data_IF_622579468174
#
_entry.id   IF_622579468174
#
_cell.length_a   1.000
_cell.length_b   1.000
_cell.length_c   1.000
_cell.angle_alpha   90.00
_cell.angle_beta   90.00
_cell.angle_gamma   90.00
#
_symmetry.space_group_name_H-M   'P 1'
#
loop_
_entity.id
_entity.type
_entity.pdbx_description
1 polymer ?
#
# COMPACT_ATOMS: atom_id res chain seq x y z
N UNK A 1 21.78 -12.40 -12.95
CA UNK A 1 21.31 -12.61 -14.45
C UNK A 1 19.96 -12.62 -14.77
N UNK A 2 19.04 -12.08 -15.39
CA UNK A 2 18.10 -12.12 -15.82
C UNK A 2 18.25 -10.99 -16.75
N UNK A 3 18.78 -10.57 -18.09
CA UNK A 3 18.76 -9.09 -18.88
C UNK A 3 17.50 -8.89 -19.87
N UNK A 4 16.72 -7.80 -19.16
CA UNK A 4 15.43 -6.94 -19.69
C UNK A 4 16.51 -6.06 -20.50
N UNK A 5 17.03 -6.19 -21.89
CA UNK A 5 17.17 -5.14 -23.38
C UNK A 5 16.48 -5.54 -24.39
N UNK A 6 15.43 -5.56 -24.91
CA UNK A 6 15.52 -4.90 -26.05
C UNK A 6 14.57 -3.61 -26.18
N UNK A 7 15.34 -2.57 -26.49
CA UNK A 7 15.04 -1.36 -27.37
C UNK A 7 14.93 -1.67 -28.51
N UNK A 8 13.82 -2.20 -29.45
CA UNK A 8 13.66 -2.43 -30.42
C UNK A 8 13.16 -1.30 -31.68
N UNK A 9 14.07 -1.55 -32.20
CA UNK A 9 14.51 -0.08 -33.58
C UNK A 9 12.98 -0.01 -34.37
N UNK A 10 13.17 1.37 -33.93
CA UNK A 10 12.24 2.37 -35.17
C UNK A 10 12.43 1.83 -36.86
N UNK A 11 11.55 1.01 -37.25
CA UNK A 11 11.82 1.03 -38.95
C UNK A 11 10.71 1.73 -39.59
N UNK A 12 11.18 3.07 -40.10
CA UNK A 12 10.06 4.14 -40.47
C UNK A 12 10.14 3.43 -42.45
N UNK A 13 9.27 2.69 -42.99
CA UNK A 13 9.20 2.27 -44.32
C UNK A 13 8.38 3.46 -45.00
N UNK A 14 9.23 4.43 -45.39
CA UNK A 14 7.86 5.59 -46.40
C UNK A 14 7.66 4.77 -47.57
N UNK A 15 6.22 5.00 -47.75
CA UNK A 15 5.95 4.94 -49.53
C UNK A 15 4.01 4.98 -49.68
N UNK A 16 3.66 5.96 -49.89
CA UNK A 16 2.25 5.54 -50.25
C UNK A 16 1.95 6.62 -50.59
N UNK A 17 1.33 7.94 -50.69
CA UNK A 17 0.45 8.93 -50.66
C UNK A 17 -0.96 8.49 -50.10
N UNK A 18 -1.42 9.87 -48.73
CA UNK A 18 -2.34 10.43 -49.08
C UNK A 18 -2.48 11.18 -47.87
N UNK A 19 -2.55 12.34 -48.06
CA UNK A 19 -3.41 14.12 -47.12
C UNK A 19 -3.51 13.16 -46.10
N UNK A 20 -3.67 13.29 -44.66
CA UNK A 20 -4.39 13.45 -43.45
C UNK A 20 -3.64 14.24 -42.28
N UNK A 21 -4.02 15.90 -42.39
CA UNK A 21 -3.76 16.26 -41.40
C UNK A 21 -4.14 16.03 -40.15
N UNK A 22 -4.23 15.19 -39.43
CA UNK A 22 -4.50 14.85 -38.30
C UNK A 22 -3.80 13.75 -37.26
N UNK A 23 -2.28 13.38 -37.56
CA UNK A 23 -1.35 12.95 -36.77
C UNK A 23 -0.62 13.06 -36.32
N UNK A 24 -0.84 13.93 -35.55
CA UNK A 24 0.63 14.87 -34.77
C UNK A 24 0.49 15.38 -33.54
N UNK A 25 -0.79 14.73 -32.61
CA UNK A 25 -1.11 14.88 -31.71
C UNK A 25 -1.35 13.89 -30.10
N UNK A 26 -0.92 12.21 -30.84
CA UNK A 26 -1.09 11.53 -30.62
C UNK A 26 0.51 10.95 -29.90
N UNK A 27 1.13 11.47 -29.36
CA UNK A 27 2.68 10.81 -29.32
C UNK A 27 3.04 11.60 -27.99
N UNK A 28 2.05 12.60 -27.72
CA UNK A 28 2.78 13.46 -26.43
C UNK A 28 1.42 12.83 -24.95
N UNK A 29 0.80 12.15 -25.25
CA UNK A 29 -0.30 11.32 -24.45
C UNK A 29 0.24 9.79 -23.65
N UNK A 30 0.98 9.40 -24.70
CA UNK A 30 1.98 8.03 -24.04
C UNK A 30 2.71 7.70 -23.21
N UNK A 31 3.46 9.07 -23.27
CA UNK A 31 4.75 9.04 -22.21
C UNK A 31 4.31 9.60 -20.67
N UNK A 32 3.01 10.53 -20.83
CA UNK A 32 2.74 10.44 -19.28
C UNK A 32 1.33 9.69 -18.39
N UNK A 33 1.46 8.53 -19.17
CA UNK A 33 0.51 7.31 -18.74
C UNK A 33 1.53 6.71 -17.96
N UNK A 34 2.71 6.66 -17.93
CA UNK A 34 3.36 5.37 -17.89
C UNK A 34 4.04 6.45 -16.23
N UNK A 35 3.94 7.64 -15.92
CA UNK A 35 4.39 8.00 -14.56
C UNK A 35 3.12 7.99 -13.87
N UNK A 36 1.87 7.62 -14.00
CA UNK A 36 0.70 7.92 -13.30
C UNK A 36 0.17 6.91 -12.43
N UNK A 37 1.10 6.02 -12.13
CA UNK A 37 0.68 4.45 -11.63
C UNK A 37 1.49 3.45 -10.80
N UNK A 38 3.14 4.73 -11.04
CA UNK A 38 4.23 4.17 -9.82
C UNK A 38 3.53 4.99 -8.46
N UNK A 39 3.00 3.76 -7.49
CA UNK A 39 3.34 3.98 -6.14
C UNK A 39 2.81 4.75 -5.21
N UNK A 40 1.46 5.11 -4.74
CA UNK A 40 1.44 5.87 -4.09
C UNK A 40 1.61 5.97 -2.22
N UNK A 41 2.89 5.42 -2.23
CA UNK A 41 3.67 5.10 -1.16
C UNK A 41 5.33 5.82 -1.07
N UNK A 42 6.24 6.60 -0.24
CA UNK A 42 7.55 7.10 -0.47
C UNK A 42 8.22 5.98 -0.49
N UNK A 43 9.41 6.21 -0.76
CA UNK A 43 10.51 5.51 -0.53
C UNK A 43 10.77 5.08 0.68
N UNK A 44 11.16 4.03 1.14
CA UNK A 44 10.87 4.08 2.47
C UNK A 44 12.52 4.67 3.48
N UNK A 45 12.26 5.11 4.32
CA UNK A 45 13.00 6.11 4.92
C UNK A 45 13.95 5.77 5.90
N UNK A 46 15.23 5.20 5.46
CA UNK A 46 15.79 4.71 6.45
C UNK A 46 16.35 4.70 7.95
N UNK A 47 15.62 6.34 8.44
CA UNK A 47 15.49 6.61 9.86
C UNK A 47 14.33 6.28 10.47
N UNK A 48 13.41 6.09 10.05
CA UNK A 48 11.84 5.25 10.42
C UNK A 48 12.41 3.71 10.16
N UNK A 49 12.84 3.39 9.31
CA UNK A 49 13.26 1.69 9.31
C UNK A 49 13.93 1.36 10.68
N UNK A 50 15.33 2.35 10.80
CA UNK A 50 16.14 1.99 11.55
C UNK A 50 15.82 1.87 13.76
N UNK A 51 14.44 3.00 13.31
CA UNK A 51 13.26 2.58 14.61
C UNK A 51 12.80 1.58 14.80
N UNK A 52 12.22 0.97 13.78
CA UNK A 52 11.67 -0.20 13.42
C UNK A 52 12.30 -1.37 13.88
N UNK A 53 13.60 -1.38 13.53
CA UNK A 53 14.82 -2.38 14.05
C UNK A 53 14.97 -2.75 15.57
N UNK A 54 14.96 -1.18 16.04
CA UNK A 54 15.23 -1.39 17.28
C UNK A 54 13.86 -1.36 18.22
N UNK A 55 12.80 -0.92 17.81
CA UNK A 55 11.89 -1.36 18.30
C UNK A 55 11.57 -3.00 18.55
N UNK A 56 11.09 -3.61 16.79
CA UNK A 56 11.56 -5.26 16.79
C UNK A 56 12.63 -5.74 17.98
N UNK A 57 13.88 -4.99 18.19
CA UNK A 57 14.80 -5.66 19.10
C UNK A 57 15.24 -6.94 18.76
N UNK A 58 15.26 -7.28 17.23
CA UNK A 58 15.96 -8.49 16.73
C UNK A 58 15.06 -9.13 17.10
N UNK A 59 13.61 -9.32 17.18
CA UNK A 59 12.27 -9.89 16.70
C UNK A 59 11.38 -9.66 16.27
N UNK A 60 11.42 -9.51 14.58
CA UNK A 60 10.34 -9.30 13.59
C UNK A 60 9.34 -9.57 13.86
N UNK A 61 7.91 -9.44 13.62
CA UNK A 61 6.89 -10.13 14.05
C UNK A 61 6.79 -11.47 12.55
N UNK A 62 5.83 -12.83 13.15
CA UNK A 62 6.31 -13.94 12.19
C UNK A 62 4.56 -13.93 11.93
N UNK A 63 4.87 -15.04 11.19
CA UNK A 63 3.30 -15.61 10.53
C UNK A 63 2.22 -14.42 10.45
N UNK A 64 2.30 -13.67 9.55
CA UNK A 64 1.28 -12.17 9.63
C UNK A 64 0.41 -12.76 8.69
N UNK A 65 0.65 -13.27 7.50
CA UNK A 65 -0.14 -13.48 6.92
C UNK A 65 -1.33 -14.62 7.13
N UNK A 66 -0.88 -15.64 8.30
CA UNK A 66 -1.77 -16.81 8.45
C UNK A 66 -2.22 -16.22 10.13
N UNK A 67 -1.79 -15.26 10.16
CA UNK A 67 -2.82 -14.21 11.47
C UNK A 67 -3.52 -13.38 10.98
N UNK A 68 -2.98 -12.66 9.67
CA UNK A 68 -4.30 -11.77 9.25
C UNK A 68 -5.96 -13.05 8.29
N UNK A 69 -5.05 -14.21 8.09
CA UNK A 69 -6.43 -14.84 7.47
C UNK A 69 -7.03 -15.23 8.54
N UNK A 70 -6.89 -15.66 9.60
CA UNK A 70 -7.18 -15.93 10.81
C UNK A 70 -8.39 -14.91 11.40
N UNK A 71 -8.27 -14.06 11.37
CA UNK A 71 -8.89 -12.50 11.45
C UNK A 71 -9.96 -12.75 10.68
N UNK A 72 -10.38 -13.04 9.64
CA UNK A 72 -11.07 -13.21 8.22
C UNK A 72 -11.46 -12.26 7.64
N UNK A 73 -11.77 -10.90 8.31
CA UNK A 73 -12.17 -9.51 8.09
C UNK A 73 -11.13 -8.38 8.82
N UNK A 74 -10.19 -7.36 8.12
CA UNK A 74 -9.78 -6.82 8.93
C UNK A 74 -10.07 -5.39 8.18
N UNK A 75 -10.45 -4.24 9.45
CA UNK A 75 -10.85 -3.16 8.78
C UNK A 75 -10.13 -1.91 9.28
N UNK A 76 -9.64 -0.73 8.12
CA UNK A 76 -8.72 0.22 8.93
C UNK A 76 -9.67 0.90 9.31
N UNK A 77 -8.71 1.27 10.69
CA UNK A 77 -9.88 2.24 11.81
C UNK A 77 -8.73 4.10 11.69
N UNK A 78 -7.64 3.63 11.06
CA UNK A 78 -6.80 5.01 11.21
C UNK A 78 -5.60 4.91 10.28
N UNK A 79 -5.32 5.88 9.34
CA UNK A 79 -4.27 6.21 8.95
C UNK A 79 -3.51 7.23 9.13
N UNK A 80 -2.02 7.48 8.28
CA UNK A 80 -1.33 9.11 7.75
C UNK A 80 -2.28 10.09 6.68
N UNK A 81 -2.40 11.24 7.02
CA UNK A 81 -3.01 11.96 5.73
C UNK A 81 -2.64 11.75 4.40
N UNK A 82 -3.96 11.60 3.75
CA UNK A 82 -3.07 10.92 2.00
C UNK A 82 -3.26 9.76 2.24
N UNK A 83 -3.09 8.66 2.88
CA UNK A 83 -2.57 7.37 2.61
C UNK A 83 -3.33 6.54 1.65
N UNK A 84 -4.91 7.12 1.61
CA UNK A 84 -6.08 6.96 0.18
C UNK A 84 -6.43 8.12 -0.53
N UNK A 85 -6.05 7.91 -1.24
CA UNK A 85 -6.01 9.31 -2.31
C UNK A 85 -7.85 9.86 -2.85
N UNK A 86 -8.66 8.67 -2.74
CA UNK A 86 -10.26 9.08 -2.94
C UNK A 86 -10.92 8.69 -1.90
N UNK A 87 -10.42 9.01 -0.47
CA UNK A 87 -10.93 9.31 0.71
C UNK A 87 -12.47 8.16 1.24
N UNK A 88 -12.18 7.11 0.89
CA UNK A 88 -12.72 5.77 1.22
C UNK A 88 -13.45 6.39 2.02
N UNK A 89 -14.85 6.21 2.65
CA UNK A 89 -15.55 6.02 4.26
C UNK A 89 -15.56 5.18 4.39
N UNK A 90 -14.74 3.93 4.14
CA UNK A 90 -14.46 2.60 5.16
C UNK A 90 -13.37 1.81 4.28
N UNK A 91 -12.63 1.11 4.72
CA UNK A 91 -11.35 0.39 4.49
C UNK A 91 -11.76 -1.41 4.71
N UNK A 92 -11.95 -2.32 4.19
CA UNK A 92 -11.68 -3.73 4.82
C UNK A 92 -10.75 -4.59 3.85
N UNK A 93 -10.27 -5.38 4.14
CA UNK A 93 -9.61 -6.43 3.90
C UNK A 93 -9.67 -7.70 4.73
N UNK A 94 -9.59 -8.98 3.28
CA UNK A 94 -10.45 -10.34 3.57
C UNK A 94 -8.45 -10.60 3.16
N UNK A 95 -7.80 -11.71 4.03
CA UNK A 95 -6.43 -12.14 3.28
C UNK A 95 -6.65 -13.51 2.70
N UNK A 96 -5.72 -13.95 1.78
CA UNK A 96 -5.66 -15.30 1.53
C UNK A 96 -4.24 -15.73 1.68
N UNK A 97 -3.46 -16.56 1.29
CA UNK A 97 -2.53 -17.05 1.10
C UNK A 97 -1.12 -16.26 0.46
N UNK A 98 -1.73 -16.13 -0.44
CA UNK A 98 -0.92 -14.80 -1.83
C UNK A 98 -1.59 -13.65 -2.48
N UNK A 99 -2.70 -13.43 -1.73
CA UNK A 99 -2.83 -12.16 -1.95
C UNK A 99 -3.77 -11.69 -0.91
N UNK A 100 -4.19 -9.94 -0.80
CA UNK A 100 -5.14 -9.72 -0.20
C UNK A 100 -6.51 -8.89 -1.15
N UNK A 101 -7.51 -8.69 -0.90
CA UNK A 101 -8.40 -8.25 -1.20
C UNK A 101 -9.05 -6.82 -0.34
N UNK A 102 -9.05 -5.86 -0.85
CA UNK A 102 -8.80 -4.68 -0.08
C UNK A 102 -10.30 -4.09 -0.77
N UNK A 103 -11.37 -3.87 0.04
CA UNK A 103 -12.20 -2.96 -0.48
C UNK A 103 -12.55 -1.87 0.20
N UNK A 104 -12.93 -0.67 -0.79
CA UNK A 104 -12.76 1.01 -0.29
C UNK A 104 -13.78 0.99 -0.67
N UNK A 105 -14.67 1.30 0.39
CA UNK A 105 -16.62 1.47 0.43
C UNK A 105 -16.44 3.19 0.42
N UNK A 106 -17.39 3.83 -0.85
CA UNK A 106 -17.18 5.54 -0.86
C UNK A 106 -18.65 5.53 -0.28
N UNK A 107 -18.63 7.28 0.04
CA UNK A 107 -20.24 7.95 0.78
C UNK A 107 -21.57 7.50 0.26
N UNK A 108 -21.05 7.35 -1.33
CA UNK A 108 -22.87 7.09 -1.90
C UNK A 108 -23.06 5.59 -1.94
N UNK A 109 -22.46 4.91 -1.53
CA UNK A 109 -21.97 3.25 -1.46
C UNK A 109 -21.78 2.75 -2.74
N UNK A 110 -20.76 3.23 -3.00
CA UNK A 110 -20.44 2.20 -4.32
C UNK A 110 -18.97 1.58 -3.75
N UNK A 111 -18.40 0.64 -4.36
CA UNK A 111 -17.42 -0.45 -3.80
C UNK A 111 -16.60 -0.80 -4.33
N UNK A 112 -15.41 -0.11 -4.25
CA UNK A 112 -14.23 -0.56 -5.36
C UNK A 112 -13.50 -1.89 -4.78
N UNK A 113 -12.99 -2.56 -5.75
CA UNK A 113 -12.31 -3.67 -4.93
C UNK A 113 -11.04 -3.79 -5.96
N UNK A 114 -9.88 -3.48 -4.92
CA UNK A 114 -8.65 -4.48 -4.99
C UNK A 114 -7.90 -5.55 -4.91
N UNK A 115 -6.92 -6.20 -5.57
CA UNK A 115 -6.60 -7.56 -5.66
C UNK A 115 -5.22 -7.51 -5.72
N UNK A 116 -4.64 -7.13 -4.35
CA UNK A 116 -3.29 -7.31 -4.06
C UNK A 116 -2.43 -8.59 -4.01
N UNK A 117 -1.20 -9.28 -4.50
CA UNK A 117 -0.41 -9.98 -4.27
C UNK A 117 0.67 -9.55 -3.09
N UNK A 118 0.28 -10.54 -2.01
CA UNK A 118 1.19 -10.22 -1.02
C UNK A 118 2.12 -11.53 -0.53
N UNK A 119 3.58 -10.89 0.17
CA UNK A 119 4.49 -12.07 0.19
C UNK A 119 4.84 -11.72 1.42
N UNK A 120 5.38 -12.55 2.38
CA UNK A 120 5.49 -12.38 3.44
C UNK A 120 7.38 -12.21 3.79
N UNK A 121 8.22 -11.35 3.78
CA UNK A 121 9.75 -10.67 4.70
C UNK A 121 9.70 -10.01 5.68
N UNK A 122 10.29 -10.25 6.02
CA UNK A 122 11.54 -10.11 7.78
C UNK A 122 10.33 -8.77 8.34
N UNK A 123 9.09 -9.29 8.98
CA UNK A 123 8.24 -8.80 9.74
C UNK A 123 6.88 -7.33 8.80
N UNK A 124 7.20 -7.99 7.32
CA UNK A 124 6.67 -6.71 6.71
C UNK A 124 5.78 -8.21 5.71
N UNK A 125 4.70 -7.13 4.67
CA UNK A 125 4.12 -7.80 3.64
C UNK A 125 4.49 -7.03 2.82
N UNK A 126 5.04 -7.72 1.25
CA UNK A 126 5.49 -7.33 -0.03
C UNK A 126 4.61 -7.50 -0.76
N UNK A 127 4.03 -6.41 -1.45
CA UNK A 127 3.51 -6.37 -2.98
C UNK A 127 4.44 -6.13 -4.71
N UNK A 128 4.53 -7.35 -4.52
CA UNK A 128 5.78 -7.26 -6.04
C UNK A 128 5.34 -6.97 -7.43
N UNK A 129 4.41 -6.27 -7.23
CA UNK A 129 3.70 -5.84 -8.21
C UNK A 129 4.04 -4.29 -8.46
N UNK A 130 3.90 -3.18 -7.32
CA UNK A 130 3.88 -2.04 -6.50
C UNK A 130 5.27 -2.17 -6.18
N UNK A 131 6.01 -2.80 -5.93
CA UNK A 131 7.48 -2.98 -4.89
C UNK A 131 7.46 -2.40 -3.70
N UNK A 132 5.88 -2.21 -2.71
CA UNK A 132 5.43 -1.78 -1.63
C UNK A 132 5.44 -3.08 -0.74
N UNK A 133 6.40 -2.30 0.40
CA UNK A 133 6.57 -3.30 1.96
C UNK A 133 5.74 -2.08 2.71
N UNK A 134 4.80 -3.45 3.51
CA UNK A 134 3.91 -3.11 4.59
C UNK A 134 4.81 -3.33 5.89
N UNK A 135 5.98 -2.70 6.54
CA UNK A 135 6.04 -3.00 7.87
C UNK A 135 5.06 -3.36 9.06
N UNK A 136 5.03 -4.07 9.45
CA UNK A 136 4.17 -4.60 11.01
C UNK A 136 5.00 -4.42 12.27
N UNK A 137 4.28 -3.05 12.44
CA UNK A 137 5.20 -2.63 13.59
C UNK A 137 4.75 -2.79 14.94
N UNK A 138 3.33 -3.14 15.21
CA UNK A 138 2.58 -3.27 16.29
C UNK A 138 2.00 -4.53 15.99
N UNK A 139 2.13 -5.45 16.61
CA UNK A 139 0.48 -6.71 15.96
C UNK A 139 0.66 -7.02 17.83
N UNK A 140 -1.21 -6.87 18.26
CA UNK A 140 -1.49 -7.31 19.52
C UNK A 140 -2.75 -7.42 19.67
N UNK A 141 -3.33 -8.46 20.28
CA UNK A 141 -4.74 -8.51 20.59
C UNK A 141 -5.49 -8.17 19.30
N UNK A 142 -5.14 -8.58 18.06
CA UNK A 142 -6.56 -8.22 17.03
C UNK A 142 -6.35 -6.97 16.47
N UNK A 143 -4.97 -5.70 16.53
CA UNK A 143 -4.86 -4.83 16.06
C UNK A 143 -3.45 -4.46 15.43
N UNK A 144 -3.45 -4.49 14.69
CA UNK A 144 -2.38 -4.02 13.82
C UNK A 144 -1.39 -3.01 12.98
N UNK A 145 -0.46 -2.04 13.61
CA UNK A 145 -0.39 -1.27 12.98
C UNK A 145 1.03 -1.05 12.19
N UNK A 146 1.16 -0.24 10.71
CA UNK A 146 2.40 -0.76 9.88
C UNK A 146 2.53 0.49 9.05
N UNK A 147 4.04 0.68 8.74
CA UNK A 147 4.76 1.08 7.92
C UNK A 147 4.19 0.75 6.39
N UNK A 148 3.95 1.77 5.60
CA UNK A 148 3.93 1.43 3.94
C UNK A 148 5.23 2.09 3.83
N UNK A 149 5.75 1.66 2.82
CA UNK A 149 6.79 2.32 1.75
C UNK A 149 7.10 1.73 0.51
N UNK A 150 8.06 1.81 -0.42
CA UNK A 150 8.50 1.38 -1.71
C UNK A 150 9.91 1.43 -1.58
N UNK A 151 10.34 0.94 -2.28
CA UNK A 151 12.17 0.57 -2.43
C UNK A 151 12.80 1.73 -3.14
N UNK A 152 11.88 1.58 -4.49
CA UNK A 152 11.99 2.62 -5.42
C UNK A 152 11.35 3.71 -5.57
N UNK A 153 10.40 4.53 -4.91
CA UNK A 153 9.74 5.54 -4.53
C UNK A 153 10.81 7.16 -4.57
N UNK A 154 9.63 7.97 -5.01
CA UNK A 154 10.04 8.77 -4.79
C UNK A 154 10.52 9.52 -2.95
N UNK A 155 11.33 10.35 -2.02
CA UNK A 155 11.21 10.60 -0.91
C UNK A 155 9.95 11.38 -0.57
N UNK A 156 9.36 11.42 0.43
CA UNK A 156 7.93 12.04 0.83
C UNK A 156 7.54 11.45 2.29
N UNK A 157 6.46 11.79 2.54
CA UNK A 157 6.01 11.83 4.23
C UNK A 157 5.69 10.35 4.22
N UNK A 158 6.23 9.95 5.42
CA UNK A 158 5.52 8.30 6.31
C UNK A 158 3.96 8.47 5.92
N UNK A 159 3.87 6.87 5.33
CA UNK A 159 2.75 6.53 5.12
C UNK A 159 2.47 5.37 6.25
N UNK A 160 1.27 5.34 7.35
CA UNK A 160 1.18 4.16 7.76
C UNK A 160 -0.44 4.09 7.72
N UNK A 161 -0.80 3.06 8.27
CA UNK A 161 -2.03 2.60 8.73
C UNK A 161 -2.58 1.48 10.37
N UNK A 162 -3.47 1.69 10.46
CA UNK A 162 -3.96 0.66 11.59
C UNK A 162 -5.27 -0.16 11.32
N UNK A 163 -5.27 -1.35 11.49
CA UNK A 163 -5.98 -2.42 11.00
C UNK A 163 -6.64 -2.98 12.71
N UNK A 164 -7.85 -3.46 12.05
CA UNK A 164 -8.41 -4.30 13.64
C UNK A 164 -9.06 -5.12 12.95
N UNK A 165 -9.38 -6.51 13.63
CA UNK A 165 -9.95 -7.59 13.12
C UNK A 165 -11.40 -6.76 13.38
N UNK A 166 -12.69 -7.23 12.39
CA UNK A 166 -14.32 -6.81 12.46
C UNK A 166 -14.84 -7.13 13.61
N UNK A 167 -14.68 -8.52 14.01
CA UNK A 167 -15.69 -9.20 14.95
C UNK A 167 -14.26 -8.62 16.63
N UNK A 168 -13.92 -7.84 16.50
CA UNK A 168 -13.52 -7.82 18.34
C UNK A 168 -12.11 -7.18 18.30
N UNK A 169 -12.08 -6.55 18.65
CA UNK A 169 -10.58 -5.98 19.48
C UNK A 169 -10.77 -5.36 20.33
N UNK A 170 -9.69 -4.65 21.78
CA UNK A 170 -9.64 -3.80 22.58
C UNK A 170 -9.43 -2.07 22.04
N UNK A 171 -10.24 -1.03 22.37
CA UNK A 171 -9.78 -0.24 22.06
C UNK A 171 -8.39 0.67 22.19
N UNK A 172 -8.38 0.43 23.84
CA UNK A 172 -6.90 0.58 24.36
C UNK A 172 -5.76 0.11 23.47
N UNK A 173 -5.68 -0.89 22.70
CA UNK A 173 -4.29 -1.40 21.84
C UNK A 173 -4.39 -0.75 20.30
N UNK A 174 -5.74 -0.10 20.20
CA UNK A 174 -5.50 0.99 18.92
C UNK A 174 -4.81 2.10 19.48
N UNK A 175 -4.96 2.67 20.43
CA UNK A 175 -4.31 4.13 21.10
C UNK A 175 -2.60 3.52 21.24
N UNK A 176 -2.64 2.13 22.09
CA UNK A 176 -0.71 1.20 22.34
C UNK A 176 -0.18 1.61 20.73
N UNK A 177 -0.92 1.10 19.28
CA UNK A 177 -0.53 1.29 18.26
C UNK A 177 -0.13 2.56 17.80
N UNK A 178 -1.07 3.52 18.01
CA UNK A 178 -0.67 4.69 17.32
C UNK A 178 0.70 5.67 18.29
N UNK A 179 0.71 5.39 19.64
CA UNK A 179 1.55 6.18 20.51
C UNK A 179 2.97 5.37 19.58
N UNK A 180 2.80 3.97 19.36
CA UNK A 180 4.36 3.47 19.00
C UNK A 180 4.49 3.49 17.26
N UNK A 181 3.41 3.78 17.17
CA UNK A 181 3.74 4.44 15.18
C UNK A 181 4.25 6.00 15.14
N UNK A 182 3.60 6.38 16.15
CA UNK A 182 4.80 7.75 16.62
C UNK A 182 5.98 8.16 16.82
N UNK A 183 5.92 6.72 17.69
CA UNK A 183 7.37 7.04 18.24
C UNK A 183 8.65 6.64 16.79
N UNK A 184 7.82 5.72 16.07
CA UNK A 184 8.91 5.96 15.05
C UNK A 184 9.09 6.86 13.63
N UNK A 185 8.20 7.87 13.94
CA UNK A 185 7.77 9.08 13.07
C UNK A 185 6.61 8.79 12.64
N UNK A 186 5.52 7.91 12.28
CA UNK A 186 4.27 7.32 11.66
C UNK A 186 3.02 8.05 12.26
N UNK A 187 2.89 9.48 12.31
CA UNK A 187 1.24 9.65 13.03
C UNK A 187 0.54 9.88 12.07
N UNK A 188 -0.85 8.69 12.62
CA UNK A 188 -2.04 8.43 12.15
C UNK A 188 -2.67 10.11 12.64
N UNK A 189 -3.67 10.47 11.91
CA UNK A 189 -4.11 11.48 11.65
C UNK A 189 -5.51 11.33 11.03
N UNK A 190 -5.61 10.40 10.53
CA UNK A 190 -7.16 10.27 9.45
C UNK A 190 -7.94 8.94 10.40
N UNK A 191 -8.77 8.81 10.80
CA UNK A 191 -9.96 8.24 11.71
C UNK A 191 -11.30 8.00 10.82
N UNK A 192 -11.50 6.49 10.89
CA UNK A 192 -12.41 5.44 9.84
C UNK A 192 -13.28 5.23 10.85
N UNK A 193 -14.30 4.42 10.73
CA UNK A 193 -15.12 4.01 11.36
C UNK A 193 -14.89 2.59 11.44
N UNK A 194 -15.07 1.61 12.15
CA UNK A 194 -14.76 0.27 12.41
C UNK A 194 -15.59 -0.13 12.10
N UNK A 195 -17.12 -0.11 11.65
CA UNK A 195 -17.89 -0.65 10.49
C UNK A 195 -18.39 0.14 9.36
N UNK A 196 -18.06 -0.63 7.97
CA UNK A 196 -18.79 0.11 7.19
C UNK A 196 -20.36 -0.07 7.01
N UNK A 197 -21.50 0.59 6.88
CA UNK A 197 -22.92 0.72 6.97
C UNK A 197 -23.35 1.13 5.50
#
# INVERSE_FOLDING_TARGET
EIPCIHVGLLFILTNGEKKNMGFRIFLLTALSSTFLHLSHSSKCDPEVMAKIEEYWNGKPPENLIETAIAHVKEVVVGTTHGYYPDCPTCVYSFFMPDRVLIAHVYGDGETAVDVVPQIEEHGATYDPTTCTLRYHVYTKCNVTGFYTCTTYGEEGDARGAIKVRADGYDPAYVEEAKEVLKCIGVEITDEYPDHCC
#
